data_IF_596742058209
#
_entry.id   IF_596742058209
#
_cell.length_a   1.000
_cell.length_b   1.000
_cell.length_c   1.000
_cell.angle_alpha   90.00
_cell.angle_beta   90.00
_cell.angle_gamma   90.00
#
_symmetry.space_group_name_H-M   'P 1'
#
loop_
_entity.id
_entity.type
_entity.pdbx_description
1 polymer ?
#
# COMPACT_ATOMS: atom_id res chain seq x y z
N UNK A 1 53.43 -16.75 -34.38
CA UNK A 1 52.56 -16.41 -33.00
C UNK A 1 51.27 -16.15 -32.80
N UNK A 2 50.32 -17.21 -32.11
CA UNK A 2 49.17 -16.68 -32.09
C UNK A 2 48.74 -16.36 -30.60
N UNK A 3 48.01 -15.38 -31.04
CA UNK A 3 47.73 -14.47 -29.87
C UNK A 3 46.13 -15.64 -29.51
N UNK A 4 46.07 -15.91 -28.07
CA UNK A 4 44.80 -16.78 -27.36
C UNK A 4 44.35 -15.58 -26.90
N UNK A 5 43.14 -15.51 -27.38
CA UNK A 5 42.12 -14.52 -27.07
C UNK A 5 41.18 -15.14 -25.74
N UNK A 6 41.41 -14.87 -24.26
CA UNK A 6 41.06 -15.60 -23.05
C UNK A 6 39.73 -14.56 -22.81
N UNK A 7 38.08 -15.15 -23.23
CA UNK A 7 36.76 -14.53 -22.90
C UNK A 7 36.45 -14.15 -21.44
N UNK A 8 36.74 -13.91 -20.72
CA UNK A 8 35.97 -13.80 -19.67
C UNK A 8 34.73 -13.78 -19.47
N UNK A 9 34.17 -14.64 -19.22
CA UNK A 9 32.92 -14.50 -19.41
C UNK A 9 32.58 -14.14 -17.70
N UNK A 10 31.92 -13.16 -17.61
CA UNK A 10 31.30 -12.76 -16.06
C UNK A 10 29.89 -13.62 -16.15
N UNK A 11 29.87 -15.05 -15.31
CA UNK A 11 28.41 -15.56 -14.68
C UNK A 11 27.89 -14.40 -13.77
N UNK A 12 26.44 -13.11 -13.89
CA UNK A 12 26.23 -12.82 -13.69
C UNK A 12 25.11 -13.68 -12.72
N UNK A 13 25.51 -14.12 -11.39
CA UNK A 13 24.09 -14.92 -10.63
C UNK A 13 23.40 -14.10 -10.63
N UNK A 14 22.45 -14.21 -11.38
CA UNK A 14 21.41 -13.45 -11.12
C UNK A 14 20.29 -14.37 -10.09
N UNK A 15 20.44 -13.71 -8.40
CA UNK A 15 19.98 -14.41 -7.44
C UNK A 15 17.72 -14.02 -7.90
N UNK A 16 17.55 -15.83 -8.52
CA UNK A 16 16.24 -15.86 -8.78
C UNK A 16 15.73 -16.05 -7.31
N UNK A 17 15.52 -14.76 -6.93
CA UNK A 17 14.25 -15.03 -5.36
C UNK A 17 13.34 -15.88 -5.91
N UNK A 18 13.11 -16.72 -5.11
CA UNK A 18 12.32 -17.98 -5.29
C UNK A 18 10.55 -17.17 -5.35
N UNK A 19 9.95 -16.58 -6.29
CA UNK A 19 8.47 -16.21 -6.53
C UNK A 19 7.72 -17.07 -5.16
N UNK A 20 7.26 -16.38 -4.73
CA UNK A 20 6.14 -16.87 -3.34
C UNK A 20 5.46 -18.13 -4.19
N UNK A 21 5.46 -19.52 -3.67
CA UNK A 21 5.14 -20.28 -4.38
C UNK A 21 3.14 -20.57 -4.89
N UNK A 22 3.54 -20.45 -6.41
CA UNK A 22 2.10 -21.20 -6.55
C UNK A 22 1.07 -22.01 -5.68
N UNK A 23 0.44 -21.15 -5.23
CA UNK A 23 -0.82 -22.00 -4.48
C UNK A 23 -1.01 -22.03 -3.08
N UNK A 24 0.15 -20.53 -2.34
CA UNK A 24 -0.26 -20.48 -1.12
C UNK A 24 -1.13 -19.19 -0.91
N UNK A 25 -1.99 -18.97 0.26
CA UNK A 25 -2.64 -17.89 0.39
C UNK A 25 -2.00 -16.90 1.39
N UNK A 26 -1.80 -15.68 1.26
CA UNK A 26 -1.37 -14.55 1.49
C UNK A 26 -1.42 -14.45 2.94
N UNK A 27 -0.70 -14.53 3.88
CA UNK A 27 -1.56 -14.21 5.78
C UNK A 27 -0.78 -13.09 5.86
N UNK A 28 -1.17 -12.05 5.72
CA UNK A 28 -0.29 -10.68 5.64
C UNK A 28 -0.79 -9.54 6.93
N UNK A 29 -0.16 -9.31 7.75
CA UNK A 29 -0.35 -7.60 8.44
C UNK A 29 0.55 -6.28 8.01
N UNK A 30 -0.55 -5.60 7.87
CA UNK A 30 -0.19 -4.20 7.52
C UNK A 30 0.17 -3.43 8.97
N UNK A 31 1.09 -2.29 8.90
CA UNK A 31 1.85 -2.01 10.09
C UNK A 31 2.07 -0.57 9.65
N UNK A 32 2.04 0.03 10.31
CA UNK A 32 2.65 1.62 10.21
C UNK A 32 4.24 1.80 10.75
N UNK A 33 4.87 2.23 9.67
CA UNK A 33 6.54 1.94 10.22
C UNK A 33 7.24 3.29 10.07
N UNK A 34 6.20 4.29 10.41
CA UNK A 34 6.94 5.94 10.26
C UNK A 34 7.81 6.19 10.93
N UNK A 35 8.88 5.44 11.44
CA UNK A 35 10.36 5.78 12.16
C UNK A 35 11.03 4.55 12.90
N UNK A 36 12.52 4.88 12.73
CA UNK A 36 13.34 3.76 13.12
C UNK A 36 13.04 3.21 14.74
N UNK A 37 12.24 3.78 15.30
CA UNK A 37 12.11 2.56 16.44
C UNK A 37 11.05 1.96 16.39
N UNK A 38 9.92 1.92 15.16
CA UNK A 38 8.99 0.92 14.75
C UNK A 38 9.26 -0.19 13.76
N UNK A 39 10.73 0.54 13.25
CA UNK A 39 11.31 -0.44 12.23
C UNK A 39 12.17 -1.21 13.26
N UNK A 40 12.38 -0.91 14.05
CA UNK A 40 13.26 -2.31 15.19
C UNK A 40 12.63 -2.92 15.83
N UNK A 41 11.19 -2.41 16.42
CA UNK A 41 10.10 -3.32 16.92
C UNK A 41 9.40 -4.32 15.59
N UNK A 42 9.68 -3.35 15.03
CA UNK A 42 9.20 -4.97 13.60
C UNK A 42 9.87 -5.89 13.69
N UNK A 43 11.13 -5.68 13.06
CA UNK A 43 12.27 -6.65 12.72
C UNK A 43 12.34 -7.56 14.20
N UNK A 44 12.25 -7.37 15.65
CA UNK A 44 12.17 -8.35 16.44
C UNK A 44 11.02 -9.81 16.53
N UNK A 45 10.23 -8.72 15.93
CA UNK A 45 9.00 -9.87 16.14
C UNK A 45 8.46 -10.30 14.79
N UNK A 46 9.44 -10.25 13.91
CA UNK A 46 9.22 -11.17 12.70
C UNK A 46 8.73 -12.50 12.52
N UNK A 47 10.11 -12.89 13.46
CA UNK A 47 10.19 -14.73 13.75
C UNK A 47 8.85 -14.96 14.29
N UNK A 48 8.04 -14.33 15.50
CA UNK A 48 7.15 -14.14 16.02
C UNK A 48 5.67 -14.06 15.28
N UNK A 49 5.57 -13.15 14.62
CA UNK A 49 4.48 -13.22 13.42
C UNK A 49 4.69 -14.74 12.21
N UNK A 50 5.71 -14.77 11.88
CA UNK A 50 6.25 -16.04 11.25
C UNK A 50 5.61 -17.45 11.95
N UNK A 51 5.66 -17.88 13.10
CA UNK A 51 5.49 -18.45 13.89
C UNK A 51 4.39 -18.95 13.86
N UNK A 52 3.26 -17.77 13.96
CA UNK A 52 1.76 -18.01 14.00
C UNK A 52 1.19 -18.06 13.03
N UNK A 53 1.96 -18.13 11.77
CA UNK A 53 1.98 -18.69 9.82
C UNK A 53 1.48 -17.22 9.32
N UNK A 54 1.82 -15.88 9.64
CA UNK A 54 2.27 -14.66 8.87
C UNK A 54 3.43 -14.88 7.82
N UNK A 55 2.97 -14.76 6.13
CA UNK A 55 4.17 -15.07 5.46
C UNK A 55 3.97 -13.26 4.83
N UNK A 56 3.77 -12.37 4.83
CA UNK A 56 3.65 -11.28 4.57
C UNK A 56 3.40 -9.93 5.15
N UNK A 57 4.32 -8.90 4.77
CA UNK A 57 3.97 -7.50 6.05
C UNK A 57 4.44 -6.45 5.07
N UNK A 58 3.09 -5.76 5.12
CA UNK A 58 2.80 -4.67 4.30
C UNK A 58 3.33 -3.52 5.46
N UNK A 59 4.44 -3.09 4.77
CA UNK A 59 5.36 -2.00 5.72
C UNK A 59 4.94 -0.38 5.42
N UNK A 60 4.12 0.10 5.84
CA UNK A 60 3.90 1.61 5.33
C UNK A 60 4.33 2.56 6.53
N UNK A 61 5.70 3.06 5.33
CA UNK A 61 7.31 3.43 6.19
C UNK A 61 6.93 5.46 5.34
N UNK A 62 6.17 5.55 4.49
CA UNK A 62 5.49 7.30 3.90
C UNK A 62 7.39 7.81 4.08
N UNK A 63 7.25 9.03 4.69
CA UNK A 63 9.05 9.66 5.02
C UNK A 63 9.36 9.11 6.52
N UNK A 64 9.38 8.11 6.98
CA UNK A 64 10.08 7.21 7.72
C UNK A 64 11.35 6.73 7.05
N UNK A 65 11.61 7.02 6.00
CA UNK A 65 13.13 6.59 5.59
C UNK A 65 14.09 7.83 5.38
N UNK A 66 15.25 7.21 5.20
CA UNK A 66 16.37 8.52 5.37
C UNK A 66 16.72 8.77 3.87
N UNK A 67 16.00 9.37 2.64
CA UNK A 67 15.87 9.60 1.49
C UNK A 67 16.78 10.26 1.48
N UNK A 68 17.86 9.76 0.44
CA UNK A 68 19.10 10.69 -0.25
C UNK A 68 18.85 11.24 -1.11
N UNK A 69 17.70 11.04 -2.05
CA UNK A 69 16.92 12.09 -3.32
C UNK A 69 16.30 13.27 -2.94
N UNK A 70 15.37 13.30 -1.85
CA UNK A 70 14.73 14.17 -1.52
C UNK A 70 14.93 14.35 0.52
N UNK A 71 16.18 14.55 0.42
CA UNK A 71 16.33 14.61 2.42
C UNK A 71 15.20 15.84 3.44
N UNK A 72 15.09 16.85 2.42
CA UNK A 72 13.67 17.86 2.74
C UNK A 72 13.04 17.14 3.02
N UNK A 73 12.20 15.65 2.81
CA UNK A 73 10.99 15.43 3.32
C UNK A 73 11.10 14.04 4.04
N UNK A 74 12.38 14.14 4.56
CA UNK A 74 12.75 13.33 6.26
C UNK A 74 11.48 13.48 6.80
N UNK A 75 10.91 12.49 7.59
CA UNK A 75 10.39 12.18 9.35
C UNK A 75 11.42 13.06 10.16
N UNK A 76 11.00 12.70 11.29
CA UNK A 76 11.89 13.50 12.46
C UNK A 76 13.04 12.22 13.13
N UNK A 77 12.22 10.88 12.45
CA UNK A 77 13.58 10.01 12.99
C UNK A 77 13.66 8.93 11.80
N UNK A 78 14.01 8.87 11.32
CA UNK A 78 13.67 8.31 9.82
C UNK A 78 14.83 6.77 9.89
N UNK A 79 14.09 5.43 9.38
CA UNK A 79 14.96 4.55 9.28
C UNK A 79 16.21 4.65 8.24
N UNK A 80 17.74 4.36 8.10
CA UNK A 80 18.25 4.19 7.71
C UNK A 80 18.32 3.22 6.92
N UNK A 81 19.34 2.77 5.88
CA UNK A 81 19.92 2.01 4.67
C UNK A 81 19.55 1.23 5.95
N UNK A 82 20.64 0.57 6.88
CA UNK A 82 21.34 0.00 7.50
C UNK A 82 20.20 -1.00 8.74
N UNK A 83 19.08 0.39 9.27
CA UNK A 83 17.66 -0.23 9.85
C UNK A 83 16.90 -1.23 9.05
N UNK A 84 16.54 -0.65 7.83
CA UNK A 84 15.77 -1.37 6.43
C UNK A 84 16.05 -3.04 6.19
N UNK A 85 18.11 -2.85 5.85
CA UNK A 85 18.52 -4.04 5.66
C UNK A 85 18.85 -5.47 7.04
N UNK A 86 18.46 -4.49 8.51
CA UNK A 86 18.12 -5.78 9.06
C UNK A 86 16.68 -6.14 9.52
N UNK A 87 15.85 -5.35 9.39
CA UNK A 87 14.15 -6.03 8.60
C UNK A 87 13.99 -6.63 7.23
N UNK A 88 15.16 -6.51 6.45
CA UNK A 88 14.88 -7.49 5.07
C UNK A 88 15.65 -8.74 5.10
N UNK A 89 16.78 -9.19 6.23
CA UNK A 89 17.40 -10.12 6.81
C UNK A 89 16.43 -11.13 7.85
N UNK A 90 15.74 -10.28 8.29
CA UNK A 90 14.78 -10.84 9.21
C UNK A 90 13.62 -11.38 8.64
N UNK A 91 13.31 -10.86 7.84
CA UNK A 91 12.04 -11.07 6.67
C UNK A 91 12.39 -12.55 5.60
N UNK A 92 13.59 -12.53 5.58
CA UNK A 92 14.12 -13.43 5.03
C UNK A 92 14.68 -14.41 5.11
N UNK A 93 15.08 -14.44 6.89
CA UNK A 93 15.41 -15.76 7.33
C UNK A 93 14.28 -16.44 7.78
N UNK A 94 12.93 -15.62 7.94
CA UNK A 94 11.66 -16.21 8.10
C UNK A 94 10.98 -16.45 7.11
N UNK A 95 11.39 -16.31 5.65
CA UNK A 95 10.43 -16.47 4.43
C UNK A 95 9.18 -15.92 4.82
N UNK A 96 9.15 -14.33 4.97
CA UNK A 96 8.11 -13.75 5.20
C UNK A 96 8.20 -12.82 4.18
N UNK A 97 7.73 -12.59 3.02
CA UNK A 97 7.52 -11.15 2.06
C UNK A 97 7.49 -9.99 2.86
N UNK A 98 8.06 -9.16 2.39
CA UNK A 98 8.32 -7.84 2.80
C UNK A 98 8.24 -6.53 1.72
N UNK A 99 6.62 -6.11 1.95
CA UNK A 99 6.26 -5.19 0.81
C UNK A 99 6.41 -3.69 1.35
N UNK A 100 6.82 -2.71 1.03
CA UNK A 100 6.83 -1.15 0.79
C UNK A 100 5.94 -1.06 0.78
N UNK A 101 4.75 -0.23 1.50
CA UNK A 101 4.07 1.09 1.41
C UNK A 101 4.55 2.28 1.63
N UNK A 102 4.08 3.12 0.18
CA UNK A 102 3.93 4.82 0.26
C UNK A 102 2.80 5.02 0.51
N UNK A 103 2.16 6.22 1.28
CA UNK A 103 0.77 6.50 0.95
C UNK A 103 0.81 7.33 -0.39
N UNK A 104 0.23 7.23 -1.37
CA UNK A 104 -0.26 8.18 -2.71
C UNK A 104 -1.28 8.77 -2.71
N UNK A 105 -1.23 10.09 -3.44
CA UNK A 105 -2.21 10.71 -3.52
C UNK A 105 -2.75 11.83 -2.58
N UNK A 106 -3.69 10.95 -1.46
CA UNK A 106 -4.34 10.87 -0.52
C UNK A 106 -3.47 11.41 1.05
N UNK A 107 -3.95 11.22 2.29
CA UNK A 107 -3.47 11.35 3.55
C UNK A 107 -2.03 12.20 3.39
N UNK A 108 -2.09 13.26 2.73
CA UNK A 108 -0.97 14.08 2.50
C UNK A 108 -0.59 15.26 3.86
N UNK A 109 -2.27 14.76 5.31
CA UNK A 109 -2.02 15.22 6.29
C UNK A 109 -2.73 14.25 7.30
N UNK A 110 -2.99 15.01 8.49
CA UNK A 110 -3.77 14.19 9.44
C UNK A 110 -3.69 14.93 10.62
N UNK A 111 -4.85 14.88 11.28
CA UNK A 111 -5.28 16.04 12.15
C UNK A 111 -4.72 17.51 11.83
N UNK A 112 -4.20 17.91 12.50
CA UNK A 112 -3.74 19.05 12.49
C UNK A 112 -2.06 19.26 11.64
N UNK A 113 -1.61 18.18 11.51
CA UNK A 113 -0.51 18.25 10.95
C UNK A 113 -0.16 17.54 9.53
N UNK A 114 0.15 18.21 8.42
CA UNK A 114 0.73 18.52 6.81
C UNK A 114 1.78 17.53 6.97
N UNK A 115 1.81 16.60 5.96
CA UNK A 115 3.29 15.82 6.26
C UNK A 115 4.18 16.41 5.04
N UNK A 116 5.78 16.17 5.32
CA UNK A 116 6.49 16.49 4.48
C UNK A 116 6.33 17.61 3.56
N UNK A 117 5.59 16.67 2.09
CA UNK A 117 5.60 16.90 0.83
C UNK A 117 4.74 17.87 0.68
N UNK A 118 3.79 18.52 1.43
CA UNK A 118 3.33 19.38 0.97
C UNK A 118 3.17 20.69 1.91
N UNK A 119 3.83 20.38 3.19
CA UNK A 119 4.96 21.30 3.60
C UNK A 119 5.88 22.52 2.74
N UNK A 120 7.02 21.50 2.44
CA UNK A 120 7.56 21.90 1.54
C UNK A 120 7.38 22.36 -0.01
N UNK A 121 6.89 21.80 -0.55
CA UNK A 121 5.96 21.70 -1.55
C UNK A 121 4.06 22.24 -1.84
N UNK A 122 3.88 23.62 -0.96
CA UNK A 122 2.80 23.24 -0.74
C UNK A 122 1.79 24.06 -2.05
N UNK A 123 2.94 24.20 -3.50
CA UNK A 123 1.64 24.64 -4.63
C UNK A 123 1.55 22.95 -5.35
N UNK A 124 1.94 21.70 -4.63
CA UNK A 124 1.24 20.38 -5.05
C UNK A 124 0.22 20.27 -4.28
N UNK A 125 -0.67 20.90 -3.39
CA UNK A 125 -2.02 20.77 -2.81
C UNK A 125 -2.82 20.78 -4.00
N UNK A 126 -4.31 19.92 -3.65
CA UNK A 126 -5.33 19.75 -4.37
C UNK A 126 -6.32 21.02 -4.25
N UNK A 127 -6.02 21.40 -2.81
CA UNK A 127 -7.03 22.26 -2.22
C UNK A 127 -6.00 23.86 -1.84
N UNK A 128 -5.40 24.26 -2.61
CA UNK A 128 -4.45 25.51 -1.68
C UNK A 128 -4.93 26.39 -1.14
N UNK A 129 -4.72 26.50 0.23
CA UNK A 129 -5.09 27.69 0.94
C UNK A 129 -6.66 27.76 1.46
N UNK A 130 -7.27 26.75 1.25
CA UNK A 130 -8.89 26.48 1.44
C UNK A 130 -8.73 26.23 3.04
N UNK A 131 -7.73 25.54 3.56
CA UNK A 131 -7.93 24.76 4.93
C UNK A 131 -6.87 25.25 5.63
N UNK A 132 -7.10 26.83 6.02
CA UNK A 132 -5.41 26.59 7.27
C UNK A 132 -5.68 25.16 8.52
N UNK A 133 -4.25 24.81 8.72
CA UNK A 133 -4.48 24.21 9.46
C UNK A 133 -4.55 23.04 9.45
N UNK A 134 -5.54 22.50 8.40
CA UNK A 134 -6.36 21.39 7.71
C UNK A 134 -7.59 21.17 8.42
N UNK A 135 -8.34 22.34 8.91
CA UNK A 135 -9.17 22.65 9.68
C UNK A 135 -10.67 22.17 8.79
N UNK A 136 -11.44 21.44 9.00
CA UNK A 136 -12.76 21.28 8.51
C UNK A 136 -12.45 19.87 7.20
N UNK A 137 -11.50 19.34 7.12
CA UNK A 137 -11.01 18.43 5.98
C UNK A 137 -10.87 16.84 6.87
N UNK A 138 -10.41 15.81 6.39
CA UNK A 138 -9.92 15.01 7.01
C UNK A 138 -8.45 14.11 6.50
N UNK A 139 -8.41 14.43 5.80
CA UNK A 139 -6.88 14.53 5.11
C UNK A 139 -6.61 15.37 3.46
N UNK A 140 -5.45 16.12 3.44
CA UNK A 140 -5.21 16.72 2.09
C UNK A 140 -4.89 15.38 1.34
N UNK A 141 -4.78 15.85 0.04
CA UNK A 141 -4.03 15.34 -1.24
C UNK A 141 -3.30 15.94 -1.91
N UNK A 142 -2.72 15.51 -2.78
CA UNK A 142 -2.00 16.67 -4.15
C UNK A 142 -2.69 16.31 -5.17
N UNK A 143 -2.02 17.52 -5.85
CA UNK A 143 -2.84 17.43 -7.31
C UNK A 143 -2.17 16.45 -7.87
N UNK A 144 -2.85 15.65 -8.63
CA UNK A 144 -2.42 14.28 -9.55
C UNK A 144 -2.17 14.80 -11.23
N UNK A 145 -2.05 16.04 -11.47
CA UNK A 145 -1.67 16.68 -12.43
C UNK A 145 -0.38 17.59 -12.61
N UNK A 146 -0.33 17.67 -11.42
CA UNK A 146 0.96 18.80 -11.16
C UNK A 146 2.84 18.18 -11.70
N UNK A 147 3.30 18.90 -12.73
CA UNK A 147 3.97 18.14 -13.31
C UNK A 147 5.55 17.23 -12.78
N UNK A 148 5.37 18.14 -11.39
CA UNK A 148 6.78 17.92 -10.42
C UNK A 148 6.86 17.10 -9.28
N UNK A 149 4.87 16.50 -9.16
CA UNK A 149 5.01 15.70 -7.55
C UNK A 149 5.31 14.27 -8.73
N UNK A 150 5.11 13.69 -9.58
CA UNK A 150 5.84 12.20 -9.62
C UNK A 150 6.82 12.09 -10.08
N UNK A 151 7.93 13.26 -10.70
CA UNK A 151 9.27 12.63 -10.38
C UNK A 151 9.74 12.89 -9.09
N UNK A 152 9.10 13.73 -8.15
CA UNK A 152 9.74 13.73 -6.83
C UNK A 152 9.24 11.97 -5.68
N UNK A 153 7.85 11.91 -5.97
CA UNK A 153 7.63 10.11 -5.49
C UNK A 153 8.14 9.29 -6.21
N UNK A 154 8.39 9.28 -7.06
CA UNK A 154 9.09 8.38 -8.34
C UNK A 154 10.55 7.93 -7.81
N UNK A 155 11.08 9.00 -7.22
CA UNK A 155 12.84 9.33 -6.75
C UNK A 155 12.64 8.46 -5.25
N UNK A 156 11.08 9.22 -4.41
CA UNK A 156 11.28 8.21 -3.01
C UNK A 156 10.72 6.63 -3.24
N UNK A 157 10.11 6.51 -4.22
CA UNK A 157 9.93 4.63 -4.84
C UNK A 157 10.61 4.18 -4.87
N UNK A 158 11.71 4.53 -5.79
CA UNK A 158 13.13 3.42 -6.21
C UNK A 158 13.99 3.88 -5.15
N UNK A 159 14.37 4.26 -4.24
CA UNK A 159 14.40 4.53 -2.68
C UNK A 159 14.04 2.99 -2.09
N UNK A 160 13.00 3.26 -1.71
CA UNK A 160 12.07 2.13 -0.93
C UNK A 160 12.32 0.89 -1.49
N UNK A 161 12.04 0.86 -3.13
CA UNK A 161 12.40 -0.64 -4.00
C UNK A 161 13.91 -1.11 -3.61
N UNK A 162 15.02 -0.53 -3.71
CA UNK A 162 15.86 -0.54 -3.34
C UNK A 162 16.69 -1.19 -1.95
N UNK A 163 16.08 -0.47 -1.22
CA UNK A 163 16.49 -1.14 -0.18
C UNK A 163 15.61 -1.85 0.72
N UNK A 164 14.22 -1.87 0.54
CA UNK A 164 13.23 -3.54 0.48
C UNK A 164 13.59 -4.77 0.11
N UNK A 165 15.01 -4.41 -1.11
CA UNK A 165 15.10 -5.50 -1.87
C UNK A 165 13.07 -6.19 -2.43
N UNK A 166 12.61 -5.08 -2.94
CA UNK A 166 10.91 -5.60 -2.91
C UNK A 166 11.05 -5.75 -4.32
N UNK A 167 9.85 -6.72 -4.16
CA UNK A 167 9.25 -7.54 -5.17
C UNK A 167 7.38 -7.19 -6.00
N UNK A 168 7.44 -6.28 -4.94
CA UNK A 168 5.76 -5.67 -4.83
C UNK A 168 5.44 -4.24 -4.36
N UNK A 169 4.98 -3.65 -4.54
CA UNK A 169 4.81 -2.03 -3.80
C UNK A 169 3.46 -2.21 -3.63
N UNK A 170 3.03 -1.39 -2.01
CA UNK A 170 1.84 -1.09 -1.91
C UNK A 170 1.71 0.68 -2.20
N UNK A 171 0.99 1.47 -2.89
CA UNK A 171 0.68 2.80 -3.12
C UNK A 171 -0.47 3.18 -2.18
N UNK A 172 -1.07 2.41 -1.38
CA UNK A 172 -1.86 3.70 -0.54
C UNK A 172 -2.90 3.69 -1.14
N UNK A 173 -3.63 4.75 -1.30
CA UNK A 173 -4.57 5.71 -2.09
C UNK A 173 -6.28 5.14 -1.62
N UNK A 174 -6.12 5.13 0.02
CA UNK A 174 -7.33 5.07 0.58
C UNK A 174 -7.81 6.55 0.57
N UNK A 175 -9.12 7.06 0.81
CA UNK A 175 -9.81 7.66 1.44
C UNK A 175 -9.63 9.09 0.69
N UNK A 176 -8.94 8.81 -0.87
CA UNK A 176 -8.69 10.22 -1.33
C UNK A 176 -10.21 10.88 -1.72
N UNK A 177 -10.53 12.24 -0.51
CA UNK A 177 -11.71 12.58 -0.36
C UNK A 177 -11.59 13.98 -1.36
N UNK A 178 -10.57 14.47 -1.15
CA UNK A 178 -10.18 16.05 -1.83
C UNK A 178 -10.05 15.61 -3.77
N UNK A 179 -10.14 15.72 -4.31
CA UNK A 179 -9.55 15.57 -5.64
C UNK A 179 -10.72 16.38 -6.73
N UNK A 180 -9.97 16.45 -7.91
CA UNK A 180 -10.87 17.72 -8.87
C UNK A 180 -11.62 18.73 -8.37
N UNK A 181 -10.58 19.62 -7.06
CA UNK A 181 -12.02 20.27 -6.11
C UNK A 181 -11.19 22.14 -6.55
N UNK A 182 -12.32 22.53 -7.40
CA UNK A 182 -12.14 23.99 -7.64
C UNK A 182 -11.09 24.99 -7.21
N UNK A 183 -10.55 24.45 -6.49
CA UNK A 183 -9.32 25.52 -5.96
C UNK A 183 -8.05 25.00 -6.64
N UNK A 184 -8.01 23.93 -7.42
CA UNK A 184 -6.87 23.49 -7.89
C UNK A 184 -7.00 23.85 -9.23
N UNK A 185 -6.06 24.77 -10.39
CA UNK A 185 -6.47 25.47 -11.34
C UNK A 185 -5.90 24.29 -12.59
N UNK A 186 -5.78 23.21 -12.18
CA UNK A 186 -5.15 21.73 -12.97
C UNK A 186 -6.27 20.80 -13.01
N UNK A 187 -6.79 20.67 -11.96
CA UNK A 187 -7.78 19.58 -11.72
C UNK A 187 -9.17 20.05 -11.93
N UNK A 188 -9.89 21.17 -11.95
CA UNK A 188 -11.24 21.93 -11.64
C UNK A 188 -11.68 21.53 -12.95
N UNK A 189 -13.04 20.99 -12.75
CA UNK A 189 -13.74 20.87 -13.41
C UNK A 189 -13.33 19.26 -14.69
N UNK A 190 -12.40 18.32 -14.17
CA UNK A 190 -12.24 17.39 -14.39
C UNK A 190 -12.81 16.36 -14.05
N UNK A 191 -13.09 15.51 -14.98
CA UNK A 191 -13.51 13.92 -14.52
C UNK A 191 -12.94 13.45 -13.17
N UNK A 192 -13.09 13.34 -12.02
CA UNK A 192 -12.62 12.48 -10.78
C UNK A 192 -12.01 11.03 -10.37
N UNK A 193 -12.83 10.59 -11.20
CA UNK A 193 -13.04 8.76 -11.80
C UNK A 193 -11.04 9.12 -12.92
N UNK A 194 -11.38 10.25 -14.16
CA UNK A 194 -10.18 10.49 -14.68
C UNK A 194 -8.71 10.33 -14.14
N UNK A 195 -9.18 11.22 -13.11
CA UNK A 195 -8.33 12.11 -12.42
C UNK A 195 -7.18 10.79 -11.35
N UNK A 196 -8.08 10.04 -10.55
CA UNK A 196 -7.69 8.82 -10.13
C UNK A 196 -7.41 8.45 -11.03
N UNK A 197 -7.70 7.38 -11.40
CA UNK A 197 -7.05 6.40 -12.86
C UNK A 197 -5.95 7.05 -13.85
N UNK A 198 -5.84 8.76 -13.97
CA UNK A 198 -4.06 8.69 -14.46
C UNK A 198 -3.29 8.07 -13.20
N UNK A 199 -3.04 9.18 -12.07
CA UNK A 199 -2.52 8.84 -10.85
C UNK A 199 -2.11 7.32 -10.98
N UNK A 200 -3.21 6.23 -10.75
CA UNK A 200 -2.83 4.85 -10.56
C UNK A 200 -1.86 4.47 -12.02
N UNK A 201 -2.15 4.69 -13.04
CA UNK A 201 -2.11 4.43 -14.36
C UNK A 201 -0.49 5.00 -14.12
N UNK A 202 -0.02 6.35 -13.17
CA UNK A 202 1.11 6.63 -13.60
C UNK A 202 2.22 5.87 -12.81
N UNK A 203 1.92 5.63 -11.32
CA UNK A 203 2.08 4.41 -10.39
C UNK A 203 2.57 3.17 -11.17
N UNK A 204 1.65 2.63 -12.06
CA UNK A 204 1.66 1.57 -12.39
C UNK A 204 2.51 1.35 -13.48
N UNK A 205 2.72 2.11 -14.21
CA UNK A 205 4.01 2.51 -15.17
C UNK A 205 5.13 2.34 -14.62
N UNK A 206 5.51 3.12 -13.48
CA UNK A 206 6.69 3.27 -12.95
C UNK A 206 6.85 1.61 -12.18
N UNK A 207 6.40 1.72 -11.24
CA UNK A 207 6.38 0.15 -10.85
C UNK A 207 6.25 -1.00 -11.69
N UNK A 208 5.63 -1.58 -12.26
CA UNK A 208 5.28 -2.32 -13.07
C UNK A 208 5.89 -2.75 -14.69
N UNK A 209 5.57 -1.22 -14.72
CA UNK A 209 6.37 -0.78 -16.44
C UNK A 209 7.71 -0.92 -16.05
N UNK A 210 8.25 0.15 -15.27
CA UNK A 210 9.89 0.19 -15.35
C UNK A 210 10.80 -1.24 -14.59
N UNK A 211 9.91 -1.21 -13.29
CA UNK A 211 10.66 -2.00 -11.81
C UNK A 211 10.38 -3.71 -11.88
N UNK A 212 9.23 -3.72 -12.86
CA UNK A 212 8.76 -5.08 -12.84
C UNK A 212 8.07 -5.77 -11.71
N UNK A 213 7.21 -4.88 -10.79
CA UNK A 213 6.87 -5.11 -9.56
C UNK A 213 5.27 -5.34 -9.48
N UNK A 214 4.74 -6.11 -8.30
CA UNK A 214 3.45 -6.57 -8.09
C UNK A 214 3.05 -4.80 -7.44
N UNK A 215 2.12 -3.78 -7.73
CA UNK A 215 1.39 -3.17 -7.67
C UNK A 215 0.34 -3.14 -6.62
N UNK A 216 0.22 -2.73 -5.54
CA UNK A 216 -0.65 -2.33 -4.35
C UNK A 216 -1.95 -1.58 -4.06
N UNK A 217 -2.99 -1.18 -4.39
CA UNK A 217 -4.01 -0.33 -3.81
C UNK A 217 -4.95 -0.38 -2.54
N UNK A 218 -5.49 0.48 -2.25
CA UNK A 218 -6.75 0.49 -1.37
C UNK A 218 -7.57 0.04 -2.44
N UNK A 219 -8.82 -0.44 -2.07
CA UNK A 219 -9.98 -0.74 -2.87
C UNK A 219 -11.34 0.58 -2.67
N UNK A 220 -11.19 1.12 -1.78
CA UNK A 220 -12.51 1.67 -1.29
C UNK A 220 -12.90 3.14 -2.47
N UNK A 221 -11.85 3.43 -2.90
CA UNK A 221 -12.33 4.41 -3.81
C UNK A 221 -12.94 4.23 -5.38
N UNK A 222 -12.84 2.58 -5.71
CA UNK A 222 -13.00 1.93 -6.59
C UNK A 222 -14.45 1.43 -6.35
N UNK A 223 -14.61 1.42 -5.45
CA UNK A 223 -16.50 1.08 -5.10
C UNK A 223 -17.51 2.05 -5.27
N UNK A 224 -18.44 2.31 -5.66
CA UNK A 224 -19.78 3.02 -5.89
C UNK A 224 -20.30 2.82 -4.81
N UNK A 225 -20.60 4.48 -4.18
CA UNK A 225 -21.44 4.22 -2.77
C UNK A 225 -22.56 4.66 -2.88
N UNK A 226 -23.33 4.52 -4.41
CA UNK A 226 -24.53 4.47 -4.70
C UNK A 226 -25.23 2.95 -4.75
N UNK A 227 -24.56 2.71 -5.33
CA UNK A 227 -24.49 1.08 -5.95
C UNK A 227 -24.20 0.01 -4.66
N UNK A 228 -23.04 0.18 -3.93
CA UNK A 228 -22.60 -0.91 -2.86
C UNK A 228 -23.02 0.13 -1.51
N UNK A 229 -23.28 0.28 -0.76
CA UNK A 229 -24.25 0.94 0.65
C UNK A 229 -23.18 0.81 1.44
N UNK A 230 -22.00 0.46 1.87
CA UNK A 230 -20.79 0.97 2.54
C UNK A 230 -20.63 2.22 3.04
N UNK A 231 -21.25 3.11 3.06
CA UNK A 231 -21.28 4.78 3.20
C UNK A 231 -19.71 5.53 2.60
N UNK A 232 -19.03 6.66 2.57
CA UNK A 232 -18.17 7.20 2.25
C UNK A 232 -16.85 6.84 2.86
N UNK A 233 -16.92 5.92 3.72
CA UNK A 233 -15.45 5.37 3.96
C UNK A 233 -14.73 4.45 3.41
N UNK A 234 -15.31 3.14 3.32
CA UNK A 234 -14.81 2.23 2.53
C UNK A 234 -15.74 1.90 1.21
N UNK A 235 -15.92 3.45 1.04
CA UNK A 235 -16.78 3.61 -0.80
C UNK A 235 -16.54 4.61 -1.49
N UNK A 236 -16.95 4.93 -2.46
CA UNK A 236 -16.12 6.84 -3.21
C UNK A 236 -17.71 7.26 -3.24
N UNK A 237 -17.91 7.93 -2.66
CA UNK A 237 -19.17 9.36 -2.73
C UNK A 237 -18.99 10.49 -3.43
N UNK A 238 -17.71 10.33 -3.94
CA UNK A 238 -16.94 11.81 -4.40
C UNK A 238 -16.84 11.52 -6.06
N UNK A 239 -17.33 10.61 -6.69
CA UNK A 239 -17.33 10.21 -7.93
C UNK A 239 -16.15 9.31 -8.56
N UNK A 240 -15.30 9.05 -7.52
CA UNK A 240 -13.97 8.46 -8.25
C UNK A 240 -14.16 6.83 -8.43
N UNK A 241 -14.82 6.37 -8.33
CA UNK A 241 -15.31 4.44 -8.12
C UNK A 241 -15.33 4.59 -9.83
N UNK A 242 -15.32 5.08 -11.09
CA UNK A 242 -15.51 4.72 -12.43
C UNK A 242 -14.04 4.75 -12.71
N UNK A 243 -13.05 5.05 -11.98
CA UNK A 243 -11.51 4.36 -12.05
C UNK A 243 -11.40 3.27 -12.28
N UNK A 244 -12.08 2.37 -11.67
CA UNK A 244 -12.12 0.94 -11.35
C UNK A 244 -12.30 0.07 -13.09
N UNK A 245 -12.53 0.68 -14.17
CA UNK A 245 -12.56 0.44 -15.22
C UNK A 245 -11.79 0.91 -16.20
N UNK A 246 -10.44 1.65 -15.41
CA UNK A 246 -9.49 2.46 -16.47
C UNK A 246 -8.45 2.25 -15.80
N UNK A 247 -8.21 1.45 -14.97
CA UNK A 247 -7.17 1.13 -14.41
C UNK A 247 -6.74 -0.83 -14.88
N UNK A 248 -5.30 -0.72 -14.62
CA UNK A 248 -4.53 -2.14 -15.65
C UNK A 248 -5.43 -3.15 -14.21
N UNK A 249 -5.71 -4.46 -14.79
CA UNK A 249 -6.11 -5.54 -13.96
C UNK A 249 -5.29 -6.29 -13.34
N UNK A 250 -3.87 -6.13 -13.56
CA UNK A 250 -2.69 -7.10 -12.96
C UNK A 250 -2.38 -6.34 -11.76
N UNK A 251 -3.01 -5.16 -11.33
CA UNK A 251 -2.86 -4.50 -10.19
C UNK A 251 -4.32 -5.66 -8.81
N UNK A 252 -3.18 -5.83 -7.40
CA UNK A 252 -3.75 -6.13 -6.14
C UNK A 252 -4.71 -5.54 -6.00
N UNK A 253 -5.92 -5.53 -5.71
CA UNK A 253 -7.23 -4.73 -5.01
C UNK A 253 -6.82 -5.16 -3.20
N UNK A 254 -6.29 -4.31 -2.35
CA UNK A 254 -6.39 -4.64 -1.36
C UNK A 254 -7.93 -3.82 -0.47
N UNK A 255 -8.86 -4.53 -0.68
CA UNK A 255 -10.53 -4.18 -0.24
C UNK A 255 -10.70 -4.32 1.24
N UNK A 256 -11.02 -3.35 1.96
CA UNK A 256 -10.83 -3.02 3.73
C UNK A 256 -11.97 -2.78 4.15
N UNK A 257 -12.89 -3.82 5.01
CA UNK A 257 -13.64 -3.95 5.60
C UNK A 257 -13.30 -4.34 7.36
N UNK A 258 -14.46 -3.21 7.62
CA UNK A 258 -14.09 -3.02 9.36
C UNK A 258 -15.17 -3.17 10.23
N UNK A 259 -16.52 -3.17 9.68
CA UNK A 259 -17.92 -4.12 10.10
C UNK A 259 -18.21 -5.41 9.48
N UNK A 260 -18.76 -6.21 10.33
CA UNK A 260 -19.56 -7.56 9.96
C UNK A 260 -20.50 -7.16 9.11
N UNK A 261 -20.34 -8.20 8.18
CA UNK A 261 -22.02 -8.33 7.03
C UNK A 261 -22.13 -9.46 7.07
N UNK A 262 -23.34 -9.73 6.34
CA UNK A 262 -23.85 -11.07 5.97
C UNK A 262 -23.05 -11.55 4.31
N UNK A 263 -23.01 -10.05 3.50
CA UNK A 263 -22.04 -10.55 2.44
C UNK A 263 -21.63 -8.70 2.14
N UNK A 264 -20.32 -9.18 1.36
CA UNK A 264 -19.07 -8.11 0.72
C UNK A 264 -19.13 -7.83 -0.53
N UNK A 265 -19.98 -7.42 -1.28
CA UNK A 265 -20.42 -6.93 -2.43
C UNK A 265 -19.20 -6.46 -3.72
N UNK A 266 -18.65 -6.10 -2.60
CA UNK A 266 -17.30 -4.99 -3.64
C UNK A 266 -16.31 -6.40 -3.70
N UNK A 267 -15.77 -7.11 -3.10
CA UNK A 267 -14.77 -8.32 -2.69
C UNK A 267 -15.58 -9.12 -4.64
N UNK A 268 -16.68 -10.13 -4.97
CA UNK A 268 -16.85 -10.38 -6.00
C UNK A 268 -16.74 -9.36 -6.82
N UNK A 269 -17.36 -8.26 -6.56
CA UNK A 269 -17.15 -7.36 -8.02
C UNK A 269 -15.67 -6.65 -8.46
N UNK A 270 -14.51 -6.86 -7.68
CA UNK A 270 -13.44 -6.62 -7.89
C UNK A 270 -12.88 -7.91 -9.00
N UNK A 271 -13.64 -8.91 -8.66
CA UNK A 271 -12.90 -10.43 -9.00
C UNK A 271 -13.47 -10.41 -10.63
N UNK A 272 -14.79 -9.95 -10.32
CA UNK A 272 -15.28 -10.40 -12.05
C UNK A 272 -14.71 -9.12 -12.76
N UNK A 273 -14.38 -8.23 -12.28
CA UNK A 273 -13.82 -7.25 -12.90
C UNK A 273 -12.59 -7.42 -13.28
N UNK A 274 -12.22 -8.60 -12.73
CA UNK A 274 -10.06 -9.47 -13.18
C UNK A 274 -9.33 -9.61 -12.33
N UNK A 275 -9.31 -8.52 -11.23
CA UNK A 275 -8.49 -8.06 -10.40
C UNK A 275 -8.13 -9.86 -9.92
N UNK A 276 -7.28 -9.10 -8.98
CA UNK A 276 -6.59 -9.98 -7.74
C UNK A 276 -6.86 -9.19 -6.67
N UNK A 277 -7.90 -10.26 -5.19
CA UNK A 277 -8.05 -9.23 -3.92
C UNK A 277 -7.86 -9.96 -2.62
N UNK A 278 -7.05 -9.06 -2.05
CA UNK A 278 -6.48 -9.04 -0.81
C UNK A 278 -7.57 -8.55 -0.02
N UNK A 279 -8.77 -9.24 0.84
CA UNK A 279 -9.35 -8.69 1.66
C UNK A 279 -8.78 -8.58 2.71
N UNK A 280 -9.23 -6.65 3.57
CA UNK A 280 -8.63 -6.21 4.73
C UNK A 280 -9.14 -6.22 5.57
N UNK A 281 -8.69 -6.68 6.90
CA UNK A 281 -9.67 -6.77 8.08
C UNK A 281 -8.73 -6.05 8.84
N UNK A 282 -9.47 -5.24 10.03
CA UNK A 282 -8.76 -4.16 11.21
C UNK A 282 -9.46 -5.16 13.18
N UNK A 283 -9.56 -4.35 13.84
CA UNK A 283 -9.64 -4.79 15.07
C UNK A 283 -10.64 -5.73 15.30
N UNK A 284 -11.88 -5.85 14.80
CA UNK A 284 -13.02 -6.40 15.30
C UNK A 284 -12.80 -7.68 15.00
N UNK A 285 -12.88 -8.56 16.44
CA UNK A 285 -12.73 -9.78 15.50
C UNK A 285 -14.27 -10.38 14.96
N UNK A 286 -14.95 -10.32 15.25
CA UNK A 286 -16.50 -10.38 14.20
C UNK A 286 -16.44 -10.25 12.80
N UNK A 287 -15.90 -8.75 12.50
CA UNK A 287 -15.91 -8.39 11.45
C UNK A 287 -14.58 -8.73 10.44
N UNK A 288 -13.36 -9.57 11.32
CA UNK A 288 -12.69 -10.26 10.50
C UNK A 288 -12.64 -11.71 10.09
N UNK A 289 -13.84 -12.35 11.13
CA UNK A 289 -14.34 -13.49 10.72
C UNK A 289 -15.14 -13.60 9.85
N UNK A 290 -16.07 -12.59 9.76
CA UNK A 290 -17.64 -12.28 8.62
C UNK A 290 -16.30 -12.28 7.26
N UNK A 291 -15.61 -11.30 7.28
CA UNK A 291 -14.87 -11.21 5.90
C UNK A 291 -13.72 -12.15 5.18
N UNK A 292 -13.06 -12.92 6.73
CA UNK A 292 -12.51 -14.17 6.26
C UNK A 292 -13.63 -15.33 5.49
N UNK A 293 -14.22 -15.41 6.54
CA UNK A 293 -15.39 -16.87 5.90
C UNK A 293 -16.27 -16.64 4.59
N UNK A 294 -17.03 -14.95 4.46
CA UNK A 294 -17.15 -14.60 3.32
C UNK A 294 -16.11 -15.03 2.07
N UNK A 295 -14.85 -14.18 2.23
CA UNK A 295 -14.02 -14.59 1.02
C UNK A 295 -13.68 -15.83 0.64
N UNK A 296 -13.35 -16.65 1.75
CA UNK A 296 -12.89 -17.37 1.06
C UNK A 296 -14.16 -18.70 0.47
N UNK A 297 -15.19 -18.55 1.30
CA UNK A 297 -16.84 -19.20 0.30
C UNK A 297 -16.67 -18.80 -0.79
N UNK A 298 -16.01 -17.75 -1.88
CA UNK A 298 -16.25 -17.62 -2.91
C UNK A 298 -15.53 -18.87 -3.54
N UNK A 299 -14.60 -19.10 -3.11
CA UNK A 299 -13.55 -20.00 -3.63
C UNK A 299 -12.67 -19.67 -5.41
N UNK A 300 -12.29 -18.64 -5.33
CA UNK A 300 -11.88 -18.06 -6.23
C UNK A 300 -10.57 -17.57 -6.78
N UNK A 301 -9.90 -18.38 -7.56
CA UNK A 301 -8.52 -18.45 -7.83
C UNK A 301 -7.74 -17.21 -7.70
N UNK A 302 -8.18 -16.11 -8.29
CA UNK A 302 -7.80 -14.36 -8.05
C UNK A 302 -7.76 -13.85 -6.44
N UNK A 303 -8.42 -15.05 -5.38
CA UNK A 303 -8.40 -14.58 -4.37
C UNK A 303 -7.01 -14.63 -3.52
N UNK A 304 -6.46 -14.02 -3.09
CA UNK A 304 -4.93 -13.80 -2.77
C UNK A 304 -4.26 -14.15 -1.16
N UNK A 305 -5.82 -14.24 -0.82
CA UNK A 305 -5.21 -14.53 0.86
C UNK A 305 -6.15 -13.33 2.02
N UNK A 306 -5.64 -13.08 3.00
CA UNK A 306 -6.45 -11.93 3.85
C UNK A 306 -5.17 -11.15 4.32
N UNK A 307 -5.46 -10.09 4.71
CA UNK A 307 -4.60 -9.11 5.25
C UNK A 307 -5.17 -8.48 6.63
N UNK A 308 -4.52 -8.20 7.40
CA UNK A 308 -4.75 -7.51 8.98
C UNK A 308 -3.94 -6.48 8.79
N UNK A 309 -4.86 -5.46 8.94
CA UNK A 309 -4.84 -4.08 8.97
C UNK A 309 -4.41 -3.66 10.62
N UNK A 310 -3.72 -2.74 10.98
CA UNK A 310 -3.62 -2.53 12.57
C UNK A 310 -3.59 -0.99 13.14
N UNK A 311 -3.53 -0.39 12.10
CA UNK A 311 -3.55 1.51 12.04
C UNK A 311 -3.05 1.81 13.38
N UNK A 312 -1.87 1.06 14.39
CA UNK A 312 -1.28 1.36 15.35
C UNK A 312 -2.36 1.11 16.63
N UNK A 313 -3.37 0.31 16.16
CA UNK A 313 -4.58 -0.07 17.59
C UNK A 313 -3.67 -1.01 18.47
N UNK A 314 -2.74 -1.67 17.73
CA UNK A 314 -2.02 -2.76 18.93
C UNK A 314 -0.32 -2.52 18.55
N UNK A 315 0.31 -3.03 19.58
CA UNK A 315 1.95 -2.75 19.79
C UNK A 315 2.64 -4.08 19.41
N UNK A 316 3.38 -3.65 18.44
CA UNK A 316 3.87 -4.47 17.66
C UNK A 316 4.43 -5.53 18.09
N UNK A 317 4.79 -5.65 19.39
CA UNK A 317 5.57 -6.95 20.48
C UNK A 317 3.77 -7.74 20.39
N UNK A 318 3.10 -7.13 20.20
CA UNK A 318 1.53 -7.88 20.58
C UNK A 318 0.81 -8.38 19.22
N UNK A 319 1.44 -8.12 18.49
CA UNK A 319 0.71 -8.80 16.95
C UNK A 319 0.50 -10.26 16.99
N UNK A 320 1.25 -10.94 16.87
CA UNK A 320 0.97 -12.32 17.05
C UNK A 320 -0.10 -13.20 18.18
N UNK A 321 -0.52 -12.24 19.08
CA UNK A 321 -1.69 -12.28 19.89
C UNK A 321 -2.94 -11.35 19.70
N UNK A 322 -3.10 -10.97 18.46
CA UNK A 322 -3.74 -9.87 17.98
C UNK A 322 -5.05 -10.32 17.19
N UNK A 323 -6.17 -11.03 18.07
CA UNK A 323 -7.28 -11.91 17.54
C UNK A 323 -7.60 -11.64 16.45
N UNK A 324 -7.66 -10.71 15.42
CA UNK A 324 -8.39 -10.73 14.51
C UNK A 324 -7.54 -11.33 13.23
N UNK A 325 -6.04 -11.30 13.50
CA UNK A 325 -4.59 -11.69 12.78
C UNK A 325 -4.66 -12.96 13.07
N UNK A 326 -5.24 -13.78 14.72
CA UNK A 326 -4.65 -15.29 15.10
C UNK A 326 -6.19 -16.45 14.47
N UNK A 327 -7.05 -15.07 14.41
CA UNK A 327 -8.44 -16.05 13.88
C UNK A 327 -8.15 -16.02 12.25
N UNK A 328 -7.95 -15.13 11.43
CA UNK A 328 -7.70 -15.24 10.09
C UNK A 328 -6.53 -16.07 9.62
N UNK A 329 -5.61 -16.53 10.03
CA UNK A 329 -4.30 -17.32 10.11
C UNK A 329 -5.15 -18.60 10.25
N UNK A 330 -5.68 -18.69 11.16
CA UNK A 330 -6.22 -20.45 12.16
C UNK A 330 -7.37 -20.79 10.40
N UNK A 331 -7.91 -19.91 10.26
CA UNK A 331 -8.46 -20.24 8.82
C UNK A 331 -8.59 -21.08 7.92
N UNK A 332 -6.77 -20.57 7.51
CA UNK A 332 -6.21 -20.98 6.13
C UNK A 332 -5.17 -21.76 6.61
N UNK A 333 -5.24 -22.55 7.86
CA UNK A 333 -4.35 -23.84 8.22
C UNK A 333 -5.30 -25.45 8.42
#
# INVERSE_FOLDING_TARGET
>A
MRKSLFVTVCFVCALIVPAFGEGKPWLGVHVLMASRDKTTQLTEVVGQLASVGINAIVAEINYGYAYKSHPELRAGNPSTKEDIGKLVAACRKHHVRLIPQFQCLGHQSWSRHTYPLLIKYPQFDETPGQYPENKDIYCRSWCPRHPEVNPIIFALMDELIEVFEADAFHVGMDEVFLIGEDACSRCKGKDKAELFAKAVNDYHKHLVGKHKLEMMLWGDRLIDAEKIKYGRWEASANGTAGAVDLIPKDIIICDWHYEPREAYESVPMFLQKGFRVWPASWRKPDAAKALVDYSRGLGHEKMVGHLNTTWGAVALKDLAGFEPLVYSVGCFR
#
